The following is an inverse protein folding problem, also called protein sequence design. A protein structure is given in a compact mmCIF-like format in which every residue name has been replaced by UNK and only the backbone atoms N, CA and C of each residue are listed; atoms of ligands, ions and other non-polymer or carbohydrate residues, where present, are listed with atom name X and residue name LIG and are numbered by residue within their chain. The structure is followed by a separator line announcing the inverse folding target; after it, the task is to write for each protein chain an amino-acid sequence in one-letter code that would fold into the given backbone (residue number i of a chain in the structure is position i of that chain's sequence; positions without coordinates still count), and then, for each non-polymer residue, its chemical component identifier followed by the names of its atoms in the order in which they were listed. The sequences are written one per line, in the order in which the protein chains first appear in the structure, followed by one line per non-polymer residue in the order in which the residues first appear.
data_IF_858648282825
#
_entry.id   IF_858648282825
#
_cell.length_a   1.000
_cell.length_b   1.000
_cell.length_c   1.000
_cell.angle_alpha   90.00
_cell.angle_beta   90.00
_cell.angle_gamma   90.00
#
_symmetry.space_group_name_H-M   'P 1'
#
loop_
_entity.id
_entity.type
_entity.pdbx_description
1 polymer ?
#
# COMPACT_ATOMS: atom_id res chain seq x y z
N UNK A 1 -12.70 35.21 4.39
CA UNK A 1 -12.41 34.10 5.45
C UNK A 1 -12.21 32.83 4.73
N UNK A 2 -12.96 32.25 3.51
CA UNK A 2 -12.59 31.11 2.26
C UNK A 2 -11.57 31.69 1.27
N UNK A 3 -12.20 32.90 0.89
CA UNK A 3 -11.25 33.37 -0.25
C UNK A 3 -9.91 33.71 -0.14
N UNK A 4 -9.75 34.23 0.95
CA UNK A 4 -8.18 34.61 2.10
C UNK A 4 -7.27 32.93 2.10
N UNK A 5 -8.40 32.06 2.65
CA UNK A 5 -7.55 30.88 2.89
C UNK A 5 -6.99 30.22 1.56
N UNK A 6 -7.61 30.13 0.60
CA UNK A 6 -7.71 29.75 -0.85
C UNK A 6 -6.42 30.70 -1.41
N UNK A 7 -6.44 31.59 -0.71
CA UNK A 7 -4.95 32.78 -1.63
C UNK A 7 -3.76 32.10 -1.15
N UNK A 8 -3.51 31.15 0.25
CA UNK A 8 -2.81 31.18 1.05
C UNK A 8 -2.50 29.76 0.76
N UNK A 9 -3.05 28.80 -0.04
CA UNK A 9 -2.94 27.17 0.03
C UNK A 9 -2.91 26.88 -1.14
N UNK A 10 -2.18 25.71 -1.65
CA UNK A 10 -2.31 24.97 -2.95
C UNK A 10 -3.37 24.29 -3.49
N UNK A 11 -4.12 23.84 -2.25
CA UNK A 11 -5.09 23.62 -2.54
C UNK A 11 -6.35 23.60 -0.82
N UNK A 12 -6.87 24.37 -1.66
CA UNK A 12 -7.98 25.03 -0.07
C UNK A 12 -8.88 24.22 0.65
N UNK A 13 -8.95 23.14 -0.16
CA UNK A 13 -10.18 22.18 0.37
C UNK A 13 -9.41 20.86 0.53
N UNK A 14 -8.11 20.79 0.53
CA UNK A 14 -7.84 18.78 0.80
C UNK A 14 -7.47 18.95 1.85
N UNK A 15 -7.17 19.05 3.04
CA UNK A 15 -7.24 18.82 4.39
C UNK A 15 -8.73 18.60 4.74
N UNK A 16 -9.39 19.47 4.86
CA UNK A 16 -10.99 19.66 4.83
C UNK A 16 -11.67 17.90 4.52
N UNK A 17 -10.89 18.18 3.00
CA UNK A 17 -11.84 16.90 2.10
C UNK A 17 -11.59 15.26 2.69
N UNK A 18 -9.97 15.52 3.01
CA UNK A 18 -9.68 14.36 3.68
C UNK A 18 -9.85 14.02 4.96
N UNK A 19 -9.63 15.03 5.60
CA UNK A 19 -10.26 14.71 7.27
C UNK A 19 -11.96 14.15 7.06
N UNK A 20 -12.50 14.73 6.61
CA UNK A 20 -14.04 14.52 6.24
C UNK A 20 -14.40 13.52 6.00
N UNK A 21 -14.12 13.15 4.07
CA UNK A 21 -14.64 12.17 3.54
C UNK A 21 -13.59 10.57 4.18
N UNK A 22 -12.13 10.79 4.70
CA UNK A 22 -11.87 9.68 5.25
C UNK A 22 -11.45 9.76 7.12
N UNK A 23 -10.30 10.50 7.14
CA UNK A 23 -10.09 10.07 8.21
C UNK A 23 -10.95 10.39 9.62
N UNK A 24 -12.11 10.62 9.98
CA UNK A 24 -12.74 11.25 10.52
C UNK A 24 -13.77 9.87 10.81
N UNK A 25 -14.05 9.39 9.61
CA UNK A 25 -14.75 8.09 9.57
C UNK A 25 -14.50 7.09 10.27
N UNK A 26 -15.00 6.61 11.47
CA UNK A 26 -14.57 5.56 11.93
C UNK A 26 -15.30 4.03 11.91
N UNK A 27 -15.72 4.34 10.82
CA UNK A 27 -16.33 2.66 10.22
C UNK A 27 -15.22 2.27 9.75
N UNK A 28 -15.28 0.38 9.63
CA UNK A 28 -14.18 -0.32 9.11
C UNK A 28 -14.29 -0.61 8.05
N UNK A 29 -12.60 -0.39 7.60
CA UNK A 29 -12.28 0.18 6.46
C UNK A 29 -12.69 -1.12 5.45
N UNK A 30 -12.94 -2.55 5.58
CA UNK A 30 -13.09 -3.50 4.76
C UNK A 30 -14.95 -2.84 4.46
N UNK A 31 -15.66 -2.97 2.97
CA UNK A 31 -17.28 -2.70 2.61
C UNK A 31 -17.30 -1.69 2.68
N UNK A 32 -16.57 -0.54 3.90
CA UNK A 32 -17.35 0.68 4.07
C UNK A 32 -16.07 2.02 3.41
N UNK A 33 -15.14 1.82 3.37
CA UNK A 33 -14.10 2.64 2.50
C UNK A 33 -13.30 1.81 1.50
N UNK A 34 -12.33 1.13 1.76
CA UNK A 34 -11.46 0.64 0.91
C UNK A 34 -11.97 -0.16 -0.40
N UNK A 35 -12.09 0.26 -1.66
CA UNK A 35 -12.28 -0.52 -2.83
C UNK A 35 -11.69 -1.69 -3.22
N UNK A 36 -12.11 -2.20 -3.97
CA UNK A 36 -11.40 -3.39 -4.25
C UNK A 36 -11.76 -3.78 -5.77
N UNK A 37 -10.73 -3.87 -7.17
CA UNK A 37 -10.59 -3.97 -8.43
C UNK A 37 -10.44 -6.27 -8.69
N UNK A 38 -11.60 -6.55 -9.13
CA UNK A 38 -11.35 -7.91 -9.22
C UNK A 38 -10.62 -7.99 -11.07
N UNK A 39 -9.74 -8.60 -11.24
CA UNK A 39 -8.70 -8.87 -11.87
C UNK A 39 -9.92 -10.44 -12.57
N UNK A 40 -9.62 -10.70 -14.32
CA UNK A 40 -9.69 -11.79 -15.18
C UNK A 40 -9.53 -13.12 -14.13
N UNK A 41 -10.42 -13.80 -13.64
CA UNK A 41 -9.96 -15.52 -13.45
C UNK A 41 -8.51 -15.85 -13.95
N UNK A 42 -8.18 -16.35 -13.20
CA UNK A 42 -6.68 -17.19 -13.38
C UNK A 42 -6.94 -18.63 -12.83
N UNK A 43 -6.67 -19.42 -14.39
CA UNK A 43 -6.31 -20.74 -13.41
C UNK A 43 -4.99 -21.43 -13.37
N UNK A 44 -4.80 -21.65 -12.71
CA UNK A 44 -3.06 -22.26 -11.69
C UNK A 44 -3.58 -23.74 -11.33
N UNK A 45 -2.68 -24.91 -12.19
CA UNK A 45 -2.43 -25.92 -11.82
C UNK A 45 -1.77 -26.35 -10.82
N UNK A 46 -1.50 -25.69 -9.87
CA UNK A 46 -0.26 -25.97 -8.70
C UNK A 46 0.13 -24.64 -8.33
N UNK A 47 1.02 -24.85 -7.01
CA UNK A 47 1.21 -23.72 -6.17
C UNK A 47 2.58 -23.04 -6.78
N UNK A 48 3.46 -24.15 -7.97
CA UNK A 48 4.42 -23.42 -8.76
C UNK A 48 4.04 -22.29 -9.54
N UNK A 49 2.39 -22.31 -10.16
CA UNK A 49 1.95 -21.69 -11.31
C UNK A 49 1.80 -20.07 -10.54
N UNK A 50 0.93 -20.62 -9.59
CA UNK A 50 0.18 -18.83 -8.97
C UNK A 50 1.34 -18.35 -8.34
N UNK A 51 2.56 -18.69 -7.55
CA UNK A 51 3.90 -18.18 -7.17
C UNK A 51 4.52 -17.54 -8.53
N UNK A 52 4.85 -18.30 -9.66
CA UNK A 52 5.38 -17.32 -10.89
C UNK A 52 4.54 -16.29 -11.32
N UNK A 53 2.86 -16.39 -11.45
CA UNK A 53 2.30 -15.03 -11.43
C UNK A 53 2.33 -14.28 -10.24
N UNK A 54 2.89 -14.41 -9.10
CA UNK A 54 2.69 -13.48 -7.87
C UNK A 54 4.50 -13.12 -8.61
N UNK A 55 5.18 -13.32 -8.33
CA UNK A 55 6.81 -13.24 -8.81
C UNK A 55 6.67 -11.97 -9.87
N UNK A 56 5.82 -12.72 -10.86
CA UNK A 56 6.07 -11.64 -12.02
C UNK A 56 4.86 -10.08 -11.65
N UNK A 57 4.06 -10.38 -11.12
CA UNK A 57 2.71 -9.20 -10.26
C UNK A 57 3.94 -8.47 -9.62
N UNK A 58 4.80 -9.10 -9.26
CA UNK A 58 6.05 -7.70 -7.81
C UNK A 58 6.89 -7.46 -8.80
N UNK A 59 7.65 -7.91 -9.91
CA UNK A 59 8.07 -7.46 -10.70
C UNK A 59 7.20 -6.33 -11.05
N UNK A 60 6.12 -6.27 -11.96
CA UNK A 60 5.52 -5.01 -12.73
C UNK A 60 5.08 -4.12 -11.59
N UNK A 61 5.02 -4.44 -10.40
CA UNK A 61 4.77 -3.77 -9.84
C UNK A 61 6.07 -2.76 -9.20
N UNK A 62 7.00 -3.16 -9.04
CA UNK A 62 8.58 -2.47 -8.96
C UNK A 62 9.08 -1.52 -10.21
N UNK A 63 8.93 -2.33 -11.97
CA UNK A 63 9.25 -1.64 -13.18
C UNK A 63 8.35 -0.35 -13.12
N UNK A 64 6.98 -0.34 -12.54
CA UNK A 64 6.03 0.72 -12.36
C UNK A 64 6.31 2.02 -11.04
N UNK A 65 6.71 1.29 -10.12
CA UNK A 65 7.65 2.59 -9.54
C UNK A 65 8.90 3.19 -9.77
N UNK A 66 9.72 1.82 -10.57
CA UNK A 66 10.35 3.19 -11.17
C UNK A 66 10.47 4.31 -11.91
N UNK A 67 9.11 3.89 -12.36
CA UNK A 67 8.69 5.24 -13.37
C UNK A 67 8.05 6.57 -12.06
N UNK A 68 7.08 5.77 -11.25
CA UNK A 68 6.93 6.12 -10.74
C UNK A 68 8.03 7.43 -9.90
N UNK A 69 9.19 7.07 -9.21
CA UNK A 69 9.74 7.19 -8.63
C UNK A 69 10.98 8.63 -9.35
N UNK A 70 10.88 8.12 -10.52
CA UNK A 70 12.14 8.85 -11.78
C UNK A 70 10.80 10.11 -12.34
N UNK A 71 9.76 10.19 -11.69
CA UNK A 71 8.42 11.04 -12.21
C UNK A 71 8.29 11.00 -13.84
N UNK A 72 8.69 9.82 -14.28
CA UNK A 72 8.45 9.39 -15.47
C UNK A 72 7.16 8.75 -16.23
N UNK A 73 6.43 9.06 -15.42
CA UNK A 73 4.93 8.80 -16.28
C UNK A 73 4.96 9.87 -16.99
N UNK A 74 3.67 9.18 -17.99
CA UNK A 74 2.97 10.03 -18.83
C UNK A 74 2.23 11.38 -18.08
N UNK A 75 1.74 12.60 -18.37
CA UNK A 75 1.05 13.31 -18.03
C UNK A 75 -0.28 12.72 -18.65
N UNK A 76 -1.29 12.43 -17.44
CA UNK A 76 -2.80 12.23 -17.77
C UNK A 76 -3.40 13.30 -18.17
N UNK A 77 -3.95 13.38 -18.87
CA UNK A 77 -4.73 14.45 -19.55
C UNK A 77 -6.37 13.45 -19.55
N UNK A 78 -7.37 15.00 -19.06
CA UNK A 78 -8.95 14.80 -19.36
C UNK A 78 -8.86 14.08 -20.68
N UNK A 79 -9.95 13.12 -20.73
CA UNK A 79 -10.81 12.66 -21.84
C UNK A 79 -11.94 13.07 -22.26
N UNK A 80 -12.88 13.77 -21.23
CA UNK A 80 -14.10 13.74 -21.75
C UNK A 80 -14.45 15.52 -21.47
N UNK A 81 -14.51 16.41 -20.39
CA UNK A 81 -15.49 17.31 -20.39
C UNK A 81 -14.45 18.68 -20.52
N UNK A 82 -12.78 18.26 -20.43
CA UNK A 82 -12.19 19.37 -20.77
C UNK A 82 -10.86 18.42 -21.74
N UNK A 83 -11.29 18.12 -22.61
CA UNK A 83 -10.56 16.71 -23.16
C UNK A 83 -9.38 17.72 -23.72
N UNK A 84 -7.99 16.37 -23.10
CA UNK A 84 -6.47 17.21 -23.53
C UNK A 84 -6.00 17.88 -22.01
N UNK A 85 -7.15 18.41 -21.17
CA UNK A 85 -6.12 19.82 -20.05
C UNK A 85 -5.28 18.10 -19.39
N UNK A 86 -4.30 18.95 -18.48
CA UNK A 86 -3.44 17.98 -17.64
C UNK A 86 -3.88 18.20 -16.68
N UNK A 87 -3.73 16.61 -16.14
CA UNK A 87 -4.52 16.27 -14.98
C UNK A 87 -3.39 16.20 -13.41
N UNK A 88 -3.30 15.93 -12.13
CA UNK A 88 -2.46 16.37 -11.01
C UNK A 88 -1.96 14.71 -11.29
N UNK A 89 -1.06 14.77 -11.04
CA UNK A 89 -0.42 13.60 -10.71
C UNK A 89 0.42 12.90 -9.56
N UNK A 90 -0.56 13.84 -8.63
CA UNK A 90 0.08 13.74 -7.04
C UNK A 90 -0.04 12.49 -6.36
N UNK A 91 -1.40 11.94 -7.09
CA UNK A 91 -1.84 10.67 -6.69
C UNK A 91 -0.80 9.30 -6.99
N UNK A 92 -0.16 9.55 -8.30
CA UNK A 92 0.61 8.61 -8.59
C UNK A 92 1.57 8.43 -7.35
N UNK A 93 2.05 9.27 -7.20
CA UNK A 93 3.57 9.64 -6.17
C UNK A 93 3.17 9.37 -4.68
N UNK A 94 1.88 8.81 -4.08
CA UNK A 94 1.50 8.60 -3.13
C UNK A 94 1.10 6.96 -2.95
N UNK A 95 1.13 6.39 -4.19
CA UNK A 95 0.18 4.83 -4.34
C UNK A 95 1.67 3.99 -3.60
N UNK A 96 2.70 3.99 -3.22
CA UNK A 96 3.81 3.40 -2.73
C UNK A 96 4.00 3.52 -1.30
N UNK A 97 3.63 4.64 -0.84
CA UNK A 97 4.57 5.73 -0.24
C UNK A 97 3.56 5.83 1.27
N UNK A 98 2.61 5.68 1.25
CA UNK A 98 1.31 5.62 2.14
C UNK A 98 1.06 4.76 3.22
N UNK A 99 0.63 5.35 4.61
CA UNK A 99 0.09 4.42 5.23
C UNK A 99 -1.08 5.48 5.88
N UNK A 100 -2.07 4.42 6.26
CA UNK A 100 -3.36 5.08 7.23
C UNK A 100 -2.93 4.53 8.42
N UNK A 101 -2.24 5.58 9.69
CA UNK A 101 -2.59 4.87 10.87
C UNK A 101 -3.90 5.38 11.72
N UNK A 102 -4.26 4.26 12.46
CA UNK A 102 -5.34 4.42 13.20
C UNK A 102 -5.38 5.29 14.62
N UNK A 103 -6.26 5.78 14.39
CA UNK A 103 -6.07 7.06 15.60
C UNK A 103 -7.62 6.88 16.64
N UNK A 104 -7.43 6.68 18.03
CA UNK A 104 -8.81 6.91 18.84
C UNK A 104 -9.63 8.31 18.31
N UNK A 105 -8.93 9.47 17.65
CA UNK A 105 -9.21 10.69 17.69
C UNK A 105 -10.06 10.92 15.92
N UNK A 106 -8.96 10.81 15.47
CA UNK A 106 -9.02 11.25 13.27
C UNK A 106 -7.74 10.69 12.99
N UNK A 107 -7.86 9.33 12.15
CA UNK A 107 -6.83 8.55 11.48
C UNK A 107 -5.89 9.69 11.25
N UNK A 108 -4.59 9.14 10.58
CA UNK A 108 -3.86 9.92 10.34
C UNK A 108 -3.03 9.20 8.98
N UNK A 109 -3.17 9.98 7.96
CA UNK A 109 -1.96 9.12 6.34
C UNK A 109 -0.54 10.14 6.84
N UNK A 110 -0.05 8.76 7.02
CA UNK A 110 1.33 8.92 7.03
C UNK A 110 2.41 8.57 5.51
N UNK A 111 2.71 9.86 4.99
CA UNK A 111 3.17 9.79 4.08
C UNK A 111 4.79 9.75 3.75
N UNK A 112 5.37 8.22 3.42
CA UNK A 112 7.01 8.15 3.78
C UNK A 112 7.87 9.16 2.45
N UNK A 113 8.08 10.06 2.65
CA UNK A 113 9.05 10.97 1.79
C UNK A 113 9.77 10.91 2.16
N UNK A 114 11.14 10.62 1.12
CA UNK A 114 12.42 10.96 1.23
C UNK A 114 13.24 11.10 2.91
N UNK A 115 12.81 9.56 3.51
CA UNK A 115 13.42 9.76 4.97
C UNK A 115 14.61 9.03 5.19
N UNK A 116 15.54 9.76 5.72
CA UNK A 116 16.86 9.00 5.65
C UNK A 116 17.04 7.72 6.00
N UNK A 117 15.86 7.19 6.59
CA UNK A 117 15.29 5.67 7.38
C UNK A 117 15.37 4.76 5.52
N UNK A 118 14.67 4.95 4.79
CA UNK A 118 14.82 4.09 3.39
C UNK A 118 16.56 4.25 2.70
N UNK A 119 16.78 4.98 3.11
CA UNK A 119 18.69 4.57 2.96
C UNK A 119 19.08 3.41 3.80
N UNK A 120 18.30 3.65 4.60
CA UNK A 120 18.92 1.97 5.59
C UNK A 120 18.30 0.87 6.01
N UNK A 121 17.11 0.98 5.58
CA UNK A 121 16.13 -0.32 5.82
C UNK A 121 15.68 -1.58 4.41
N UNK A 122 16.43 -0.58 3.16
CA UNK A 122 15.98 -1.16 1.72
C UNK A 122 14.49 -1.16 1.68
N UNK A 123 13.98 -1.47 0.39
CA UNK A 123 12.95 -1.88 -0.12
C UNK A 123 12.71 -2.85 0.08
N UNK A 124 11.25 -3.31 0.26
CA UNK A 124 11.01 -5.00 0.87
C UNK A 124 9.10 -4.46 0.45
N UNK A 125 8.15 -5.92 0.36
CA UNK A 125 7.21 -6.40 0.19
C UNK A 125 6.80 -6.76 1.22
N UNK A 126 5.64 -6.69 1.64
CA UNK A 126 4.85 -7.69 2.83
C UNK A 126 3.95 -8.77 2.26
N UNK A 127 4.76 -9.93 2.62
CA UNK A 127 3.70 -11.36 1.82
C UNK A 127 2.89 -11.86 2.99
N UNK A 128 1.59 -11.52 2.89
CA UNK A 128 0.54 -12.34 3.84
C UNK A 128 0.00 -13.43 3.40
N UNK A 129 0.64 -14.60 4.12
CA UNK A 129 -0.04 -15.94 3.80
C UNK A 129 -0.15 -16.63 5.06
N UNK A 130 -1.32 -17.34 5.29
CA UNK A 130 -2.06 -18.19 6.07
C UNK A 130 -1.79 -17.04 7.40
N UNK A 131 -2.30 -16.44 7.54
CA UNK A 131 -2.28 -15.70 8.31
C UNK A 131 -0.62 -14.66 9.35
N UNK A 132 -0.06 -15.41 8.31
CA UNK A 132 1.55 -14.95 8.85
C UNK A 132 1.86 -13.57 7.39
N UNK A 133 3.00 -12.77 8.14
CA UNK A 133 3.55 -12.01 7.78
C UNK A 133 5.14 -11.96 7.76
N UNK A 134 5.61 -11.78 6.06
CA UNK A 134 6.64 -11.89 5.63
C UNK A 134 6.82 -10.96 5.30
N UNK A 135 8.79 -10.59 5.11
CA UNK A 135 9.16 -9.48 5.04
C UNK A 135 10.04 -10.03 3.72
N UNK A 136 9.48 -9.22 2.26
CA UNK A 136 10.43 -10.16 1.64
C UNK A 136 11.33 -8.41 0.43
N UNK A 137 12.75 -8.56 1.06
CA UNK A 137 13.27 -7.66 0.82
C UNK A 137 13.60 -8.08 -1.45
N UNK A 138 13.26 -6.85 -1.87
CA UNK A 138 13.49 -6.96 -3.62
C UNK A 138 14.18 -5.89 -3.68
N UNK A 139 14.95 -5.11 -3.18
CA UNK A 139 16.24 -4.71 -3.19
C UNK A 139 17.42 -5.08 -2.45
N UNK A 140 18.23 -5.89 -3.28
CA UNK A 140 19.78 -6.28 -2.25
C UNK A 140 20.70 -5.96 -2.45
N UNK A 141 21.83 -4.70 -2.07
CA UNK A 141 22.60 -4.20 -1.94
C UNK A 141 22.62 -3.32 -3.09
N UNK A 142 21.17 -2.73 -3.22
CA UNK A 142 20.99 -1.72 -4.47
C UNK A 142 20.53 -2.37 -5.88
N UNK A 143 20.25 -3.99 -5.75
CA UNK A 143 20.53 -4.86 -7.01
C UNK A 143 18.89 -5.13 -6.83
N UNK A 144 18.22 -4.62 -7.41
CA UNK A 144 16.69 -5.23 -7.65
C UNK A 144 16.46 -6.90 -8.00
N UNK A 145 16.23 -7.67 -7.09
CA UNK A 145 15.96 -9.34 -7.28
C UNK A 145 15.10 -9.47 -8.73
N UNK A 146 15.77 -10.48 -9.51
CA UNK A 146 14.96 -10.95 -10.70
C UNK A 146 13.48 -11.98 -10.53
N UNK A 147 13.05 -11.85 -10.95
CA UNK A 147 11.69 -12.92 -11.10
C UNK A 147 11.39 -14.55 -10.67
N UNK A 148 12.98 -15.22 -10.74
CA UNK A 148 13.26 -16.35 -10.32
C UNK A 148 13.21 -16.28 -8.98
N UNK A 149 14.44 -14.95 -8.48
CA UNK A 149 15.07 -14.73 -7.16
C UNK A 149 13.48 -14.62 -6.30
N UNK A 150 12.53 -13.88 -6.39
CA UNK A 150 11.47 -13.13 -6.07
C UNK A 150 10.92 -14.46 -6.07
N UNK A 151 10.66 -15.29 -6.91
CA UNK A 151 9.77 -16.67 -6.80
C UNK A 151 10.35 -17.68 -5.64
N UNK A 152 11.94 -17.55 -5.67
CA UNK A 152 12.40 -18.89 -5.16
C UNK A 152 12.20 -18.04 -3.51
N UNK A 153 11.84 -16.90 -2.87
CA UNK A 153 12.14 -16.76 -2.00
C UNK A 153 9.89 -16.85 -1.73
N UNK A 154 9.20 -16.85 -2.33
CA UNK A 154 7.88 -16.61 -2.35
C UNK A 154 7.17 -18.24 -2.08
N UNK A 155 8.29 -19.41 -2.45
CA UNK A 155 8.68 -20.71 -2.07
C UNK A 155 8.74 -20.92 -0.95
N UNK A 156 9.52 -19.76 -0.46
CA UNK A 156 9.93 -20.12 0.78
C UNK A 156 9.41 -19.71 2.04
N UNK A 157 8.66 -18.63 1.88
CA UNK A 157 7.64 -17.99 2.49
C UNK A 157 6.33 -19.44 2.52
N UNK A 158 5.95 -19.71 1.57
CA UNK A 158 4.66 -20.95 1.56
C UNK A 158 5.55 -21.75 2.58
N UNK A 159 6.54 -22.44 2.18
CA UNK A 159 7.21 -23.34 2.99
C UNK A 159 6.86 -23.32 4.60
N UNK A 160 7.57 -22.22 5.04
CA UNK A 160 7.53 -22.22 6.31
C UNK A 160 6.69 -21.73 7.35
N UNK A 161 5.44 -20.97 6.38
CA UNK A 161 4.34 -20.81 6.29
C UNK A 161 3.50 -22.73 6.88
N UNK A 162 3.23 -23.34 5.85
CA UNK A 162 2.71 -24.57 5.65
C UNK A 162 3.69 -25.53 6.79
N UNK A 163 4.80 -25.58 7.34
CA UNK A 163 5.64 -26.16 8.09
C UNK A 163 4.83 -25.72 9.29
N UNK A 164 4.61 -24.75 9.51
CA UNK A 164 4.21 -24.27 11.11
C UNK A 164 2.90 -23.37 10.69
N UNK A 165 1.82 -23.49 10.88
CA UNK A 165 0.58 -22.99 10.24
C UNK A 165 0.17 -21.74 11.51
N UNK A 166 0.42 -22.47 12.71
CA UNK A 166 0.46 -21.43 13.97
C UNK A 166 1.28 -20.65 14.97
N UNK A 167 2.40 -20.46 13.76
CA UNK A 167 3.59 -19.83 14.69
C UNK A 167 3.20 -18.17 15.13
N UNK A 168 2.03 -17.65 14.80
CA UNK A 168 1.45 -16.43 14.97
C UNK A 168 0.48 -15.80 15.26
N UNK A 169 -0.09 -14.92 16.34
CA UNK A 169 -0.86 -14.55 16.27
C UNK A 169 -1.63 -13.99 15.14
N UNK A 170 -3.49 -13.70 14.70
CA UNK A 170 -3.66 -13.41 13.82
C UNK A 170 -3.76 -11.85 13.78
N UNK A 171 -3.10 -11.26 13.85
CA UNK A 171 -2.90 -9.71 14.26
C UNK A 171 -3.33 -8.69 13.07
N UNK A 172 -3.18 -9.41 11.71
CA UNK A 172 -4.08 -8.91 10.75
C UNK A 172 -5.63 -8.46 10.75
N UNK A 173 -6.17 -9.37 11.27
CA UNK A 173 -7.91 -9.15 11.46
C UNK A 173 -7.95 -8.29 12.09
N UNK A 174 -7.18 -7.69 13.31
CA UNK A 174 -7.35 -5.99 14.32
C UNK A 174 -7.44 -5.15 12.84
N UNK A 175 -7.21 -4.92 12.40
CA UNK A 175 -6.86 -3.89 11.17
C UNK A 175 -8.47 -3.80 10.18
N UNK A 176 -9.30 -5.05 10.83
CA UNK A 176 -10.47 -5.10 9.85
C UNK A 176 -11.60 -4.31 10.82
N UNK A 177 -11.42 -3.98 12.18
CA UNK A 177 -12.08 -3.51 13.12
C UNK A 177 -12.42 -2.11 13.05
N UNK A 178 -13.48 -1.46 13.16
CA UNK A 178 -14.00 -0.03 13.90
C UNK A 178 -12.64 0.61 13.89
N UNK A 179 -12.39 2.18 13.11
CA UNK A 179 -10.93 2.54 13.47
C UNK A 179 -10.51 2.60 14.82
N UNK A 180 -11.85 3.47 15.97
CA UNK A 180 -10.91 3.77 17.14
C UNK A 180 -10.73 2.46 17.66
N UNK A 181 -11.95 1.30 17.51
CA UNK A 181 -11.59 0.00 18.31
C UNK A 181 -9.84 -0.80 17.97
N UNK A 182 -9.72 -0.55 16.75
CA UNK A 182 -8.51 -0.66 15.70
C UNK A 182 -7.44 -0.03 16.43
N UNK A 183 -7.11 1.21 16.88
CA UNK A 183 -6.36 2.22 17.44
C UNK A 183 -6.31 1.79 18.36
N UNK A 184 -6.93 1.40 19.72
CA UNK A 184 -6.59 1.16 21.17
C UNK A 184 -6.45 -0.54 21.03
N UNK A 185 -6.80 -1.50 19.86
CA UNK A 185 -5.82 -2.61 19.85
C UNK A 185 -4.10 -2.45 19.37
N UNK A 186 -4.01 -1.41 18.43
CA UNK A 186 -2.71 -1.25 18.20
C UNK A 186 -1.75 -0.70 19.30
N UNK A 187 -2.31 0.13 20.25
CA UNK A 187 -1.86 1.06 21.25
C UNK A 187 -1.59 -0.38 22.05
N UNK A 188 -2.49 -1.11 22.20
CA UNK A 188 -1.86 -2.71 23.36
C UNK A 188 -0.72 -3.49 22.87
N UNK A 189 -0.87 -3.73 21.65
CA UNK A 189 0.23 -4.24 20.19
C UNK A 189 1.58 -3.60 20.28
N UNK A 190 1.56 -2.38 20.76
CA UNK A 190 3.01 -1.54 20.57
C UNK A 190 3.53 -1.30 22.52
N UNK A 191 2.74 -2.42 23.06
CA UNK A 191 3.56 -2.17 24.75
C UNK A 191 4.79 -3.24 24.59
#
# INVERSE_FOLDING_TARGET
MLTEHAAKSENYAVDWWLEDMYLANSLSLPINSNPAFVLPQQHFTGTENYLKFIAKLISGILDYKVLIDARALPIDRATSREKGQPLCMEQYYRLFSCYRMPDVSIDRLLQIRNSKLLYHQGEHVIVAYRNQFFVLNVIINFTRLDEDDIYTLLRRVVQIADDDPWSTDEVGIYTSLPRRTWAHVRTELMK
#
